data_IF_332579549790
#
_entry.id   IF_332579549790
#
_cell.length_a   1.000
_cell.length_b   1.000
_cell.length_c   1.000
_cell.angle_alpha   90.00
_cell.angle_beta   90.00
_cell.angle_gamma   90.00
#
_symmetry.space_group_name_H-M   'P 1'
#
loop_
_entity.id
_entity.type
_entity.pdbx_description
1 polymer ?
#
# COMPACT_ATOMS: atom_id res chain seq x y z
N UNK A 1 15.52 5.54 17.14
CA UNK A 1 14.63 5.67 16.15
C UNK A 1 14.50 3.95 16.23
N UNK A 2 12.78 3.80 16.40
CA UNK A 2 11.94 2.46 16.31
C UNK A 2 11.96 2.07 14.58
N UNK A 3 12.72 1.62 14.34
CA UNK A 3 12.77 1.07 12.45
C UNK A 3 11.17 0.28 12.91
N UNK A 4 10.75 0.34 11.86
CA UNK A 4 8.93 0.05 11.20
C UNK A 4 9.57 -1.81 10.84
N UNK A 5 9.27 -2.63 11.53
CA UNK A 5 9.66 -4.02 11.19
C UNK A 5 8.52 -5.14 11.56
N UNK A 6 8.34 -6.21 10.91
CA UNK A 6 7.46 -7.18 11.17
C UNK A 6 6.71 -7.09 9.74
N UNK A 7 6.47 -5.89 8.93
CA UNK A 7 5.51 -5.72 8.31
C UNK A 7 5.83 -6.72 6.74
N UNK A 8 5.00 -7.68 6.84
CA UNK A 8 4.51 -8.41 5.00
C UNK A 8 3.40 -7.45 4.32
N UNK A 9 3.46 -7.85 2.48
CA UNK A 9 2.75 -7.43 1.83
C UNK A 9 2.78 -8.99 0.74
N UNK A 10 1.06 -9.71 0.68
CA UNK A 10 1.27 -10.12 -0.47
C UNK A 10 0.04 -9.32 -1.58
N UNK A 11 0.47 -9.74 -2.45
CA UNK A 11 -0.47 -9.25 -3.88
C UNK A 11 -1.36 -10.87 -4.32
N UNK A 12 -2.56 -10.63 -4.02
CA UNK A 12 -3.79 -11.58 -4.46
C UNK A 12 -3.66 -11.73 -6.41
N UNK A 13 -3.80 -12.93 -6.30
CA UNK A 13 -4.51 -12.99 -8.15
C UNK A 13 -5.66 -12.40 -8.44
N UNK A 14 -6.26 -11.58 -7.85
CA UNK A 14 -6.97 -10.45 -8.10
C UNK A 14 -6.32 -8.96 -8.61
N UNK A 15 -5.21 -9.13 -7.81
CA UNK A 15 -4.59 -7.67 -8.03
C UNK A 15 -5.07 -6.90 -6.50
N UNK A 16 -5.71 -7.26 -5.29
CA UNK A 16 -5.48 -6.79 -4.15
C UNK A 16 -4.25 -6.94 -3.45
N UNK A 17 -3.63 -6.32 -2.43
CA UNK A 17 -2.55 -6.18 -1.64
C UNK A 17 -3.15 -6.08 -0.43
N UNK A 18 -2.95 -7.60 0.69
CA UNK A 18 -2.91 -7.85 1.74
C UNK A 18 -1.89 -7.06 2.62
N UNK A 19 -1.78 -6.51 3.41
CA UNK A 19 -0.52 -6.32 4.16
C UNK A 19 -1.04 -6.24 5.36
N UNK A 20 0.08 -7.20 6.31
CA UNK A 20 0.22 -8.45 7.55
C UNK A 20 1.21 -7.65 8.10
N UNK A 21 0.88 -7.61 9.12
CA UNK A 21 1.85 -7.29 10.66
C UNK A 21 1.61 -8.29 11.89
N UNK A 22 3.37 -8.98 11.81
CA UNK A 22 3.49 -9.78 12.89
C UNK A 22 2.54 -11.34 12.42
N UNK A 23 2.34 -11.23 10.77
CA UNK A 23 1.57 -12.13 10.73
C UNK A 23 -0.03 -12.18 10.84
N UNK A 24 -0.49 -11.30 11.19
CA UNK A 24 -2.24 -11.03 10.99
C UNK A 24 -2.21 -9.91 10.23
N UNK A 25 -3.18 -10.24 9.82
CA UNK A 25 -3.71 -9.22 8.31
C UNK A 25 -3.94 -7.78 8.56
N UNK A 26 -3.68 -6.75 8.78
CA UNK A 26 -3.84 -5.15 9.26
C UNK A 26 -4.44 -4.35 8.45
N UNK A 27 -4.22 -4.67 6.67
CA UNK A 27 -4.91 -3.75 5.77
C UNK A 27 -5.17 -4.52 4.47
N UNK A 28 -6.26 -4.45 3.75
CA UNK A 28 -6.21 -4.64 2.41
C UNK A 28 -6.65 -3.48 1.35
N UNK A 29 -5.51 -3.65 0.10
CA UNK A 29 -5.71 -2.51 -0.66
C UNK A 29 -6.18 -3.02 -1.60
N UNK A 30 -6.96 -2.61 -2.48
CA UNK A 30 -7.62 -3.12 -3.62
C UNK A 30 -7.73 -1.91 -4.97
N UNK A 31 -7.50 -2.75 -6.06
CA UNK A 31 -7.73 -1.35 -7.33
C UNK A 31 -6.52 -0.40 -7.43
N UNK A 32 -6.61 0.82 -7.47
CA UNK A 32 -5.57 2.15 -7.60
C UNK A 32 -5.13 1.47 -5.87
N UNK A 33 -5.40 1.70 -5.16
CA UNK A 33 -4.37 1.76 -3.93
C UNK A 33 -3.78 0.81 -4.28
N UNK A 34 -3.69 -0.27 -4.14
CA UNK A 34 -3.09 -1.24 -4.29
C UNK A 34 -1.89 -0.91 -5.24
N UNK A 35 -2.05 -0.63 -6.43
CA UNK A 35 -0.84 -0.56 -7.92
C UNK A 35 0.12 0.41 -7.09
N UNK A 36 -0.98 2.04 -6.44
CA UNK A 36 0.23 3.05 -5.92
C UNK A 36 1.29 2.21 -4.57
N UNK A 37 0.61 1.08 -3.86
CA UNK A 37 1.30 0.72 -2.64
C UNK A 37 2.37 0.10 -3.39
N UNK A 38 2.06 -0.63 -4.04
CA UNK A 38 3.53 -1.75 -4.79
C UNK A 38 4.38 -0.93 -5.44
N UNK A 39 4.29 0.95 -6.08
CA UNK A 39 5.28 1.31 -6.56
C UNK A 39 6.04 2.35 -5.21
N UNK A 40 5.27 2.66 -4.12
CA UNK A 40 6.36 2.86 -2.97
C UNK A 40 6.69 2.00 -1.72
N UNK A 41 6.23 0.70 -2.19
CA UNK A 41 6.93 0.15 -1.08
C UNK A 41 8.04 -0.81 -1.50
N UNK A 42 8.48 -0.51 -2.82
CA UNK A 42 9.95 -0.48 -3.38
C UNK A 42 10.98 -0.14 -3.03
N UNK A 43 10.86 1.26 -2.88
CA UNK A 43 11.66 2.46 -2.02
C UNK A 43 12.30 2.09 -0.49
N UNK A 44 10.79 2.19 0.10
CA UNK A 44 11.09 1.20 2.01
C UNK A 44 10.12 0.65 2.16
N UNK A 45 10.25 -0.64 2.20
CA UNK A 45 9.29 -1.38 2.55
C UNK A 45 8.44 -1.79 3.61
N UNK A 46 9.41 -1.40 5.04
CA UNK A 46 8.83 -1.56 6.39
C UNK A 46 8.07 0.09 6.43
N UNK A 47 8.74 1.19 6.44
CA UNK A 47 8.35 2.42 6.42
C UNK A 47 7.07 2.57 5.59
N UNK A 48 7.28 2.11 4.49
CA UNK A 48 5.73 2.48 3.26
C UNK A 48 4.49 1.84 3.80
N UNK A 49 4.74 0.33 4.52
CA UNK A 49 3.52 -0.65 4.94
C UNK A 49 3.48 -0.56 6.80
N UNK A 50 4.06 0.26 7.21
CA UNK A 50 3.80 1.19 8.54
C UNK A 50 3.09 2.48 8.32
N UNK A 51 3.44 3.09 6.92
CA UNK A 51 2.77 4.48 6.95
C UNK A 51 1.16 3.83 6.40
N UNK A 52 0.96 3.03 5.38
CA UNK A 52 -0.05 3.13 5.19
C UNK A 52 -1.06 2.01 5.98
N UNK A 53 -0.60 1.25 6.60
CA UNK A 53 -1.22 0.68 8.19
C UNK A 53 -1.37 1.27 9.35
N UNK A 54 -0.66 2.81 9.55
CA UNK A 54 -0.80 3.39 10.61
C UNK A 54 -1.23 4.46 9.92
N UNK A 55 -3.06 4.07 10.53
CA UNK A 55 -4.03 5.47 10.11
C UNK A 55 -3.34 6.98 9.90
N UNK A 56 -3.23 7.22 8.67
CA UNK A 56 -3.01 8.85 8.29
C UNK A 56 -4.13 9.40 8.47
N UNK A 57 -3.34 10.47 9.42
CA UNK A 57 -4.61 10.84 10.61
C UNK A 57 -4.93 12.36 9.66
N UNK A 58 -3.80 12.70 8.40
CA UNK A 58 -4.67 13.86 8.14
C UNK A 58 -4.08 14.26 6.44
N UNK A 59 -3.90 12.65 5.81
CA UNK A 59 -3.79 12.67 4.20
C UNK A 59 -4.73 12.40 3.23
N UNK A 60 -6.29 12.15 3.38
CA UNK A 60 -7.01 11.81 2.67
C UNK A 60 -7.31 12.78 1.33
N UNK A 61 -6.55 13.68 1.63
CA UNK A 61 -7.63 14.89 0.37
C UNK A 61 -7.61 14.92 -1.05
N UNK A 62 -6.11 13.79 -1.62
CA UNK A 62 -5.93 14.83 -3.29
C UNK A 62 -5.27 13.68 -3.60
N UNK A 63 -4.86 12.56 -3.21
CA UNK A 63 -3.79 12.03 -4.00
C UNK A 63 -4.78 10.60 -5.35
N UNK A 64 -5.73 10.91 -6.10
CA UNK A 64 -6.31 10.18 -6.69
C UNK A 64 -6.83 10.70 -7.78
N UNK A 65 -6.11 12.14 -8.11
CA UNK A 65 -6.23 12.66 -9.68
C UNK A 65 -5.00 12.41 -10.26
N UNK A 66 -3.93 11.83 -10.37
CA UNK A 66 -2.78 12.22 -11.29
C UNK A 66 -1.92 10.88 -11.63
N UNK A 67 -2.55 10.12 -11.81
CA UNK A 67 -2.19 8.77 -12.46
C UNK A 67 -1.66 8.38 -13.68
N UNK A 68 -1.09 8.77 -14.83
CA UNK A 68 -1.42 8.49 -15.97
C UNK A 68 -1.55 7.62 -16.79
N UNK A 69 -1.97 6.14 -15.60
CA UNK A 69 -1.79 5.11 -16.23
C UNK A 69 -2.88 4.26 -16.63
N UNK A 70 -4.09 4.90 -15.98
CA UNK A 70 -5.72 4.34 -16.25
C UNK A 70 -5.73 4.11 -17.87
N UNK A 71 -4.98 4.47 -18.75
CA UNK A 71 -5.06 4.30 -20.01
C UNK A 71 -4.90 3.65 -20.78
N UNK A 72 -5.05 1.79 -19.85
CA UNK A 72 -4.82 0.72 -20.59
C UNK A 72 -5.46 -0.65 -20.24
N UNK A 73 -6.61 -0.45 -20.71
CA UNK A 73 -7.29 -1.54 -21.10
C UNK A 73 -8.02 -1.40 -22.34
N UNK A 74 -8.33 -2.20 -23.04
CA UNK A 74 -8.57 -2.70 -24.47
C UNK A 74 -8.94 -3.71 -24.44
#
# INVERSE_FOLDING_TARGET
MGTAHGFHHEVRRSGDVVISHHGTAVTVLRGMRAARFLEDVEIDPQGTMARWTGHYKHGNERAGKEHRRNRGRR
#
